data_IF_497324839939
#
_entry.id   IF_497324839939
#
_cell.length_a   1.000
_cell.length_b   1.000
_cell.length_c   1.000
_cell.angle_alpha   90.00
_cell.angle_beta   90.00
_cell.angle_gamma   90.00
#
_symmetry.space_group_name_H-M   'P 1'
#
loop_
_entity.id
_entity.type
_entity.pdbx_description
1 polymer ?
#
# COMPACT_ATOMS: atom_id res chain seq x y z
N UNK A 1 4.85 -11.45 -10.41
CA UNK A 1 4.99 -11.00 -9.03
C UNK A 1 3.99 -11.44 -8.15
N UNK A 2 3.26 -11.36 -8.75
CA UNK A 2 1.45 -11.13 -8.07
C UNK A 2 1.03 -11.65 -8.58
N UNK A 3 -0.03 -13.09 -8.50
CA UNK A 3 -0.84 -13.55 -9.35
C UNK A 3 -1.90 -14.22 -8.33
N UNK A 4 -2.77 -13.73 -8.92
CA UNK A 4 -4.66 -13.75 -8.19
C UNK A 4 -5.35 -14.60 -8.77
N UNK A 5 -5.94 -15.99 -8.91
CA UNK A 5 -7.05 -16.29 -9.75
C UNK A 5 -8.30 -16.55 -8.42
N UNK A 6 -9.41 -16.53 -9.15
CA UNK A 6 -10.60 -16.81 -8.43
C UNK A 6 -11.25 -16.24 -7.36
N UNK A 7 -10.30 -15.36 -6.70
CA UNK A 7 -10.65 -14.52 -5.59
C UNK A 7 -11.25 -14.05 -5.34
N UNK A 8 -12.19 -14.51 -4.22
CA UNK A 8 -13.49 -14.56 -3.41
C UNK A 8 -13.32 -13.60 -2.12
N UNK A 9 -13.96 -12.82 -1.62
CA UNK A 9 -14.26 -12.85 -0.17
C UNK A 9 -15.74 -12.49 0.01
N UNK A 10 -16.28 -13.11 1.03
CA UNK A 10 -17.09 -12.99 1.59
C UNK A 10 -17.44 -12.77 3.63
N UNK A 11 -17.94 -11.42 3.73
CA UNK A 11 -18.28 -11.24 5.24
C UNK A 11 -19.95 -11.80 5.90
N UNK A 12 -19.58 -12.58 6.68
CA UNK A 12 -20.67 -13.46 6.99
C UNK A 12 -20.86 -12.91 8.22
N UNK A 13 -22.27 -12.60 8.67
CA UNK A 13 -23.09 -11.71 10.03
C UNK A 13 -23.72 -12.78 9.92
N UNK A 14 -24.62 -12.22 11.73
CA UNK A 14 -25.85 -13.12 12.09
C UNK A 14 -26.68 -13.30 11.03
N UNK A 15 -27.12 -12.16 10.39
CA UNK A 15 -28.59 -12.16 9.54
C UNK A 15 -28.15 -12.07 7.94
N UNK A 16 -26.95 -12.61 7.40
CA UNK A 16 -26.79 -12.15 6.01
C UNK A 16 -25.05 -12.54 5.98
N UNK A 17 -24.72 -12.26 4.44
CA UNK A 17 -23.48 -12.25 4.23
C UNK A 17 -23.23 -11.12 2.79
N UNK A 18 -22.14 -10.41 3.05
CA UNK A 18 -21.98 -9.62 1.71
C UNK A 18 -20.83 -9.82 0.94
N UNK A 19 -20.90 -9.65 -0.30
CA UNK A 19 -19.73 -10.19 -1.47
C UNK A 19 -18.91 -9.23 -1.60
N UNK A 20 -17.70 -9.14 -0.94
CA UNK A 20 -16.93 -7.79 -1.00
C UNK A 20 -15.92 -8.37 -2.63
N UNK A 21 -15.78 -9.43 -2.82
CA UNK A 21 -15.00 -9.85 -4.25
C UNK A 21 -15.57 -11.09 -4.60
N UNK A 22 -15.72 -11.12 -5.90
CA UNK A 22 -16.63 -11.89 -6.52
C UNK A 22 -15.92 -13.01 -7.36
N UNK A 23 -14.83 -13.19 -7.42
CA UNK A 23 -13.43 -13.45 -8.41
C UNK A 23 -12.73 -12.90 -9.15
N UNK A 24 -11.76 -12.41 -8.19
CA UNK A 24 -10.75 -11.61 -8.61
C UNK A 24 -9.55 -12.46 -9.68
N UNK A 25 -9.40 -12.08 -10.67
CA UNK A 25 -7.92 -12.54 -11.08
C UNK A 25 -7.17 -11.03 -11.55
N UNK A 26 -6.11 -11.17 -11.18
CA UNK A 26 -4.65 -9.91 -11.48
C UNK A 26 -3.58 -10.35 -11.31
N UNK A 27 -3.29 -10.31 -12.52
CA UNK A 27 -1.44 -10.56 -12.56
C UNK A 27 -0.79 -8.75 -12.24
N UNK A 28 0.24 -8.84 -11.22
CA UNK A 28 1.45 -7.46 -11.54
C UNK A 28 2.27 -8.85 -11.72
N UNK A 29 3.03 -7.75 -12.46
CA UNK A 29 4.66 -7.89 -12.61
C UNK A 29 5.53 -6.96 -11.95
N UNK A 30 6.92 -7.39 -11.38
CA UNK A 30 7.49 -7.18 -10.96
C UNK A 30 8.04 -5.78 -11.75
N UNK A 31 8.12 -4.65 -10.74
CA UNK A 31 8.37 -2.96 -11.26
C UNK A 31 7.10 -2.34 -11.69
N UNK A 32 5.90 -3.13 -11.84
CA UNK A 32 4.70 -2.70 -12.42
C UNK A 32 3.93 -1.67 -11.53
N UNK A 33 3.28 -0.74 -11.89
CA UNK A 33 3.11 0.19 -11.45
C UNK A 33 1.06 0.35 -11.44
N UNK A 34 0.21 -0.39 -10.94
CA UNK A 34 -0.83 -0.47 -11.24
C UNK A 34 -1.69 0.31 -10.31
N UNK A 35 -3.00 0.86 -11.18
CA UNK A 35 -3.94 1.59 -10.55
C UNK A 35 -5.04 0.77 -10.52
N UNK A 36 -5.76 0.37 -9.47
CA UNK A 36 -7.33 -0.19 -9.66
C UNK A 36 -8.45 1.01 -9.09
N UNK A 37 -8.88 1.13 -10.25
CA UNK A 37 -10.33 2.58 -9.83
C UNK A 37 -11.19 1.42 -9.68
N UNK A 38 -12.19 2.62 -8.99
CA UNK A 38 -14.11 2.17 -8.88
C UNK A 38 -14.08 3.08 -7.79
N UNK A 39 -15.95 3.33 -7.47
CA UNK A 39 -16.76 3.90 -6.73
C UNK A 39 -16.28 3.25 -5.34
N UNK A 40 -17.04 4.26 -4.15
CA UNK A 40 -16.38 3.52 -3.20
C UNK A 40 -17.52 2.00 -3.02
N UNK A 41 -16.88 1.79 -2.30
CA UNK A 41 -17.39 0.23 -1.50
C UNK A 41 -17.47 -0.61 -2.58
N UNK A 42 -17.03 -0.57 -3.91
CA UNK A 42 -16.97 -1.73 -4.73
C UNK A 42 -15.84 -2.55 -4.29
N UNK A 43 -14.92 -2.80 -3.03
CA UNK A 43 -14.07 -3.88 -2.72
C UNK A 43 -12.59 -3.28 -2.75
N UNK A 44 -12.25 -2.25 -3.02
CA UNK A 44 -11.17 -2.10 -3.35
C UNK A 44 -10.13 -2.43 -2.42
N UNK A 45 -10.34 -1.60 -1.07
CA UNK A 45 -9.11 -1.65 0.30
C UNK A 45 -9.48 -3.16 0.81
N UNK A 46 -10.73 -3.86 0.15
CA UNK A 46 -10.59 -5.37 0.87
C UNK A 46 -9.73 -6.16 -0.13
N UNK A 47 -9.67 -5.76 -1.64
CA UNK A 47 -8.89 -6.26 -2.40
C UNK A 47 -6.80 -6.13 -1.69
N UNK A 48 -7.00 -4.60 -1.49
CA UNK A 48 -5.70 -4.61 -0.90
C UNK A 48 -5.46 -4.83 0.23
N UNK A 49 -5.98 -4.98 1.33
CA UNK A 49 -6.12 -5.51 2.68
C UNK A 49 -5.27 -6.92 2.17
N UNK A 50 -6.12 -8.64 1.40
CA UNK A 50 -5.58 -9.33 1.10
C UNK A 50 -4.27 -9.76 0.19
N UNK A 51 -3.82 -8.53 -1.01
CA UNK A 51 -2.86 -8.34 -1.35
C UNK A 51 -1.53 -8.26 -0.38
N UNK A 52 -2.00 -7.23 0.89
CA UNK A 52 -1.14 -6.70 1.40
C UNK A 52 -0.95 -7.72 2.80
N UNK A 53 -1.66 -8.54 2.40
CA UNK A 53 -1.69 -10.08 3.87
C UNK A 53 -2.02 -9.56 5.18
N UNK A 54 -3.00 -8.71 5.14
CA UNK A 54 -3.48 -8.14 6.11
C UNK A 54 -5.01 -9.27 6.93
N UNK A 55 -5.75 -9.74 5.45
CA UNK A 55 -6.73 -10.59 5.72
C UNK A 55 -6.76 -11.83 4.95
N UNK A 56 -7.40 -12.66 4.98
CA UNK A 56 -7.57 -14.26 3.71
C UNK A 56 -8.55 -13.47 3.27
N UNK A 57 -8.66 -14.13 2.00
CA UNK A 57 -9.86 -14.69 1.23
C UNK A 57 -10.61 -15.50 0.99
N UNK A 58 -11.63 -15.81 1.04
CA UNK A 58 -12.51 -16.58 1.23
C UNK A 58 -12.64 -18.18 0.91
N UNK A 59 -11.98 -17.76 -0.72
CA UNK A 59 -11.73 -18.43 -1.69
C UNK A 59 -10.93 -18.16 -2.78
N UNK A 60 -10.52 -18.79 -3.91
CA UNK A 60 -9.17 -18.37 -4.86
C UNK A 60 -8.22 -18.87 -4.50
N UNK A 61 -7.57 -18.50 -5.28
CA UNK A 61 -5.45 -18.58 -4.98
C UNK A 61 -4.63 -17.24 -4.86
N UNK A 62 -3.55 -17.16 -4.19
CA UNK A 62 -3.16 -15.99 -4.43
C UNK A 62 -1.10 -16.17 -4.20
N UNK A 63 -0.88 -16.12 -5.20
CA UNK A 63 1.03 -16.31 -5.55
C UNK A 63 1.53 -15.02 -5.33
N UNK A 64 2.23 -14.91 -4.47
CA UNK A 64 3.45 -13.86 -4.14
C UNK A 64 4.63 -14.29 -4.25
N UNK A 65 5.29 -13.69 -5.26
CA UNK A 65 6.72 -14.43 -5.46
C UNK A 65 6.65 -15.76 -5.54
N UNK A 66 6.17 -16.47 -6.35
CA UNK A 66 5.33 -18.02 -6.59
C UNK A 66 5.29 -18.63 -5.44
N UNK A 67 5.14 -18.18 -4.14
CA UNK A 67 4.69 -18.63 -3.12
C UNK A 67 2.88 -18.75 -2.37
N UNK A 68 2.12 -19.50 -2.87
CA UNK A 68 0.75 -19.61 -2.41
C UNK A 68 0.70 -19.12 -0.84
N UNK A 69 -0.11 -17.77 -0.87
CA UNK A 69 -0.31 -17.67 0.37
C UNK A 69 -1.93 -16.95 0.82
N UNK A 70 -2.96 -17.83 0.09
CA UNK A 70 -4.17 -17.18 0.83
C UNK A 70 -4.69 -17.63 1.59
N UNK A 71 -4.34 -18.91 1.89
CA UNK A 71 -4.58 -19.89 3.75
C UNK A 71 -3.17 -19.81 4.42
N UNK A 72 -2.63 -18.70 4.75
CA UNK A 72 -1.56 -18.68 5.43
C UNK A 72 -2.61 -17.87 6.97
N UNK A 73 -1.81 -18.92 7.79
CA UNK A 73 -2.22 -18.01 9.56
C UNK A 73 -1.76 -17.30 9.91
N UNK A 74 -2.38 -15.98 10.64
CA UNK A 74 -2.45 -14.87 10.95
C UNK A 74 -0.17 -14.57 11.12
N UNK A 75 0.03 -15.67 11.95
CA UNK A 75 1.23 -15.68 12.47
C UNK A 75 2.61 -15.80 10.91
N UNK A 76 2.00 -16.65 10.76
CA UNK A 76 2.23 -16.52 8.66
C UNK A 76 2.28 -15.45 7.95
N UNK A 77 1.68 -14.71 7.93
CA UNK A 77 0.96 -13.87 6.94
C UNK A 77 2.04 -12.58 7.77
N UNK A 78 2.02 -12.39 9.48
CA UNK A 78 2.92 -11.64 9.89
C UNK A 78 4.52 -11.67 9.53
N UNK A 79 5.22 -13.10 9.68
CA UNK A 79 6.69 -12.74 9.65
C UNK A 79 6.41 -12.77 7.52
N UNK A 80 5.72 -13.27 6.90
CA UNK A 80 6.12 -12.63 5.38
C UNK A 80 5.73 -11.44 4.67
N UNK A 81 4.77 -10.74 5.61
CA UNK A 81 4.51 -9.32 5.36
C UNK A 81 5.85 -8.28 5.36
N UNK A 82 6.63 -8.82 6.65
CA UNK A 82 7.77 -7.94 7.51
C UNK A 82 8.71 -8.00 6.30
N UNK A 83 8.85 -6.43 6.15
CA UNK A 83 10.03 -5.81 5.13
C UNK A 83 9.86 -6.06 3.59
N UNK A 84 8.63 -7.21 3.51
CA UNK A 84 8.57 -7.28 1.89
C UNK A 84 6.93 -6.06 1.58
N UNK A 85 6.49 -5.57 2.55
CA UNK A 85 4.78 -5.11 1.80
C UNK A 85 4.89 -3.84 2.80
N UNK A 86 5.21 -2.22 2.02
CA UNK A 86 5.29 -0.99 2.14
C UNK A 86 3.19 -0.90 2.23
N UNK A 87 3.16 -0.33 3.20
CA UNK A 87 1.68 0.78 3.16
C UNK A 87 1.67 2.07 3.16
N UNK A 88 1.17 2.65 2.59
CA UNK A 88 0.39 4.19 2.34
C UNK A 88 -1.34 3.93 2.27
N UNK A 89 -1.15 5.05 3.69
CA UNK A 89 -2.63 4.83 3.80
C UNK A 89 -3.49 6.18 3.40
N UNK A 90 -4.71 6.88 3.03
CA UNK A 90 -5.03 7.77 3.31
C UNK A 90 -4.85 8.26 4.54
N UNK A 91 -5.21 7.83 5.71
CA UNK A 91 -5.21 9.06 7.06
C UNK A 91 -4.26 9.05 7.26
N UNK A 92 -2.77 8.70 6.86
CA UNK A 92 -1.57 8.51 7.27
C UNK A 92 -1.34 7.22 8.42
N UNK A 93 -1.93 7.48 9.24
CA UNK A 93 -1.66 6.20 10.34
C UNK A 93 -0.53 6.24 10.94
N UNK A 94 -0.26 7.36 11.60
CA UNK A 94 1.21 7.76 12.04
C UNK A 94 1.14 7.64 13.45
N UNK A 95 2.04 7.27 14.51
CA UNK A 95 1.73 7.35 16.20
C UNK A 95 1.82 8.58 16.38
N UNK A 96 1.49 8.93 17.01
CA UNK A 96 1.00 10.66 17.62
C UNK A 96 2.15 10.88 18.38
N UNK A 97 2.50 9.66 19.26
CA UNK A 97 3.51 10.21 20.60
C UNK A 97 4.68 9.68 20.09
N UNK A 98 4.96 9.56 18.57
CA UNK A 98 6.21 8.92 18.11
C UNK A 98 6.39 10.49 17.52
N UNK A 99 8.00 10.61 17.64
CA UNK A 99 8.76 11.81 16.53
C UNK A 99 8.48 10.83 15.03
N UNK A 100 8.68 11.69 14.01
CA UNK A 100 8.55 11.46 12.53
C UNK A 100 10.11 10.14 12.47
N UNK A 101 11.25 10.65 13.00
CA UNK A 101 11.96 9.38 12.77
C UNK A 101 11.54 8.04 13.73
N UNK A 102 10.80 8.48 14.63
CA UNK A 102 10.81 6.82 15.50
C UNK A 102 9.40 6.56 14.36
N UNK A 103 8.45 6.82 14.21
CA UNK A 103 7.57 6.56 12.68
C UNK A 103 8.05 5.77 11.68
N UNK A 104 9.11 6.17 11.21
CA UNK A 104 9.88 5.69 10.15
C UNK A 104 10.91 4.74 10.65
N UNK A 105 11.34 4.94 11.98
CA UNK A 105 12.02 3.83 12.39
C UNK A 105 11.46 2.14 13.22
N UNK A 106 10.04 2.46 13.16
CA UNK A 106 9.63 1.77 13.79
C UNK A 106 9.42 -0.02 13.09
N UNK A 107 9.26 -0.16 11.49
CA UNK A 107 9.17 -1.24 10.71
C UNK A 107 11.04 -1.81 11.06
N UNK A 108 11.89 -1.09 10.90
CA UNK A 108 13.19 -1.89 11.33
C UNK A 108 13.25 -2.67 12.72
N UNK A 109 12.81 -1.76 13.49
CA UNK A 109 12.95 -2.23 14.84
C UNK A 109 12.14 -3.55 15.10
N UNK A 110 11.00 -3.82 14.54
CA UNK A 110 10.00 -4.91 14.25
C UNK A 110 10.62 -6.05 13.19
N UNK A 111 11.80 -5.51 12.79
CA UNK A 111 12.69 -6.75 11.73
C UNK A 111 14.08 -7.07 12.93
N UNK A 112 14.11 -6.90 13.79
CA UNK A 112 15.37 -6.62 14.35
C UNK A 112 17.00 -6.05 14.11
N UNK A 113 16.50 -5.12 12.99
CA UNK A 113 17.92 -4.59 12.61
C UNK A 113 18.55 -3.97 13.78
N UNK A 114 19.86 -3.99 13.72
CA UNK A 114 20.73 -3.24 14.61
C UNK A 114 20.78 -1.32 14.51
N UNK A 115 20.59 -0.92 16.02
CA UNK A 115 20.49 0.30 16.05
C UNK A 115 21.13 1.42 15.21
N UNK A 116 22.31 1.18 14.98
CA UNK A 116 23.33 1.91 14.17
C UNK A 116 22.55 2.08 12.47
N UNK A 117 22.43 0.50 12.34
CA UNK A 117 21.65 0.32 10.77
C UNK A 117 20.76 0.79 10.62
N UNK A 118 19.56 1.15 11.39
CA UNK A 118 18.31 1.57 11.94
C UNK A 118 18.62 2.85 11.23
N UNK A 119 19.05 3.95 12.21
CA UNK A 119 19.61 5.44 12.02
C UNK A 119 20.27 5.65 10.24
N UNK A 120 20.85 5.23 10.29
CA UNK A 120 21.21 5.30 8.66
C UNK A 120 20.20 5.39 7.74
N UNK A 121 19.60 3.82 7.57
CA UNK A 121 18.28 4.01 6.73
C UNK A 121 17.31 4.64 6.81
N UNK A 122 17.12 5.18 8.08
CA UNK A 122 15.92 6.31 8.58
C UNK A 122 16.26 7.53 7.95
N UNK A 123 17.43 8.12 8.37
CA UNK A 123 18.39 9.43 7.58
C UNK A 123 18.11 9.14 6.32
N UNK A 124 18.61 8.46 5.81
CA UNK A 124 18.22 8.21 4.22
C UNK A 124 16.86 8.18 3.25
N UNK A 125 15.93 7.25 4.21
CA UNK A 125 14.44 7.56 3.70
C UNK A 125 13.83 8.87 4.02
N UNK A 126 13.90 9.41 5.04
CA UNK A 126 13.71 11.03 5.52
C UNK A 126 14.35 11.70 4.49
N UNK A 127 15.40 11.71 3.91
CA UNK A 127 16.47 12.34 3.19
C UNK A 127 15.43 12.19 1.80
N UNK A 128 14.96 10.98 1.05
CA UNK A 128 14.44 10.87 0.10
C UNK A 128 13.30 11.37 0.03
N UNK A 129 12.56 11.24 1.14
CA UNK A 129 11.15 12.22 1.15
C UNK A 129 11.09 13.70 1.03
N UNK A 130 12.36 14.20 1.26
CA UNK A 130 12.47 15.71 1.45
C UNK A 130 12.03 15.84 2.48
N UNK A 131 12.01 15.27 4.21
CA UNK A 131 11.52 15.60 4.92
C UNK A 131 12.55 15.48 6.57
N UNK A 132 13.61 15.47 5.79
CA UNK A 132 14.71 15.28 7.21
C UNK A 132 14.95 16.75 8.17
N UNK A 133 14.40 17.16 7.65
CA UNK A 133 14.10 18.85 8.57
C UNK A 133 13.27 18.41 9.89
N UNK A 134 12.17 17.49 9.61
CA UNK A 134 11.57 17.63 10.46
C UNK A 134 11.21 16.16 11.51
N UNK A 135 12.59 15.76 11.60
CA UNK A 135 12.80 14.31 12.04
C UNK A 135 12.64 14.33 13.43
N UNK A 136 12.38 15.25 14.58
CA UNK A 136 12.05 15.51 15.74
C UNK A 136 11.03 15.74 15.89
N UNK A 137 10.28 16.35 14.93
CA UNK A 137 8.61 16.67 15.05
C UNK A 137 7.94 15.58 15.66
N UNK A 138 6.95 15.99 16.05
CA UNK A 138 5.63 15.23 16.01
C UNK A 138 4.61 14.91 14.80
N UNK A 139 3.95 13.89 14.50
CA UNK A 139 2.47 14.37 13.98
C UNK A 139 1.55 15.56 13.54
N UNK A 140 1.69 15.99 14.97
CA UNK A 140 0.45 17.31 15.12
C UNK A 140 1.40 18.76 14.88
N UNK A 141 2.70 17.99 14.60
CA UNK A 141 3.54 19.87 14.18
C UNK A 141 3.38 19.59 12.89
N UNK A 142 2.87 18.88 11.51
CA UNK A 142 2.76 18.62 10.38
C UNK A 142 1.87 18.67 10.10
N UNK A 143 2.13 19.23 8.62
CA UNK A 143 1.16 19.40 7.28
C UNK A 143 0.76 18.20 6.77
N UNK A 144 -0.70 18.32 6.05
CA UNK A 144 -1.39 16.79 5.42
C UNK A 144 -0.20 16.08 4.69
N UNK A 145 0.38 16.94 3.87
CA UNK A 145 1.57 16.45 2.65
C UNK A 145 3.06 16.06 3.52
N UNK A 146 3.24 16.38 4.51
CA UNK A 146 4.14 16.40 5.18
C UNK A 146 4.23 15.04 6.35
N UNK A 147 3.08 14.61 6.56
CA UNK A 147 2.99 13.41 6.90
C UNK A 147 2.52 12.23 6.30
N UNK A 148 1.87 12.68 5.01
CA UNK A 148 1.86 11.38 3.84
C UNK A 148 3.44 11.03 3.75
N UNK A 149 4.65 12.18 3.52
CA UNK A 149 6.05 12.03 3.22
C UNK A 149 6.56 10.76 4.47
N UNK A 150 6.34 11.46 5.83
CA UNK A 150 6.05 10.29 7.12
C UNK A 150 5.91 8.65 6.71
N UNK A 151 4.38 8.96 5.88
CA UNK A 151 3.98 7.02 6.11
C UNK A 151 4.80 6.90 4.41
N UNK A 152 5.39 7.47 3.67
CA UNK A 152 5.31 7.02 2.77
C UNK A 152 7.19 6.57 2.54
N UNK A 153 8.02 7.35 3.68
CA UNK A 153 9.38 7.25 4.35
C UNK A 153 9.32 5.84 4.71
N UNK A 154 7.91 5.70 6.04
CA UNK A 154 7.93 4.78 6.88
C UNK A 154 7.29 3.31 6.07
N UNK A 155 6.51 3.57 4.84
CA UNK A 155 6.14 1.96 4.07
C UNK A 155 7.84 1.94 3.26
N UNK A 156 8.57 2.92 2.21
CA UNK A 156 9.66 2.23 2.01
C UNK A 156 11.27 1.98 2.71
N UNK A 157 11.11 2.64 4.26
CA UNK A 157 12.49 2.53 4.94
C UNK A 157 13.02 1.05 4.61
N UNK A 158 12.23 -0.21 4.80
CA UNK A 158 12.28 -1.83 4.61
C UNK A 158 12.80 -2.21 3.05
N UNK A 159 12.45 -0.96 1.80
CA UNK A 159 13.05 -1.37 0.84
C UNK A 159 12.22 -2.89 0.52
N UNK A 160 10.93 -2.23 0.24
CA UNK A 160 9.71 -3.69 -0.28
C UNK A 160 9.99 -3.96 -1.25
N UNK A 161 9.31 -5.27 -1.87
CA UNK A 161 9.10 -5.62 -2.88
C UNK A 161 7.90 -5.40 -3.41
N UNK A 162 7.05 -4.82 -2.83
CA UNK A 162 5.83 -3.74 -3.37
C UNK A 162 5.18 -2.92 -2.16
N UNK A 163 4.41 -1.83 -2.78
CA UNK A 163 3.74 -0.44 -1.78
C UNK A 163 2.69 -0.93 -2.26
N UNK A 164 1.35 -0.87 -1.25
CA UNK A 164 0.11 -0.70 -1.76
C UNK A 164 0.02 0.36 -0.73
N UNK A 165 -0.95 0.86 -2.04
CA UNK A 165 -1.47 2.49 -1.50
C UNK A 165 -3.00 2.50 -1.96
N UNK A 166 -3.67 3.09 -0.22
CA UNK A 166 -4.85 3.53 -0.45
C UNK A 166 -5.23 4.54 -0.30
N UNK A 167 -5.49 5.22 -1.27
CA UNK A 167 -5.84 6.82 -2.12
C UNK A 167 -5.02 7.30 -1.17
N UNK A 168 -3.58 7.27 -1.75
CA UNK A 168 -2.88 7.91 -1.03
C UNK A 168 -2.68 9.89 -1.07
N UNK A 169 -3.23 10.27 -1.55
CA UNK A 169 -3.77 11.90 -1.89
C UNK A 169 -4.97 12.26 -1.41
N UNK A 170 -6.00 11.53 -0.91
CA UNK A 170 -7.41 11.49 -0.84
C UNK A 170 -8.01 12.87 0.17
N UNK A 171 -6.16 13.25 1.58
CA UNK A 171 -6.99 13.95 2.57
C UNK A 171 -5.87 14.83 1.68
N UNK A 172 -5.38 14.90 0.79
CA UNK A 172 -4.41 16.21 0.38
C UNK A 172 -5.32 17.18 -0.60
N UNK A 173 -4.49 18.41 -0.47
CA UNK A 173 -4.87 19.35 -1.70
C UNK A 173 -3.50 18.67 -3.14
N UNK A 174 -4.43 19.77 -3.66
CA UNK A 174 -4.03 19.57 -5.19
C UNK A 174 -2.88 19.59 -5.60
N UNK A 175 -1.90 20.30 -5.03
CA UNK A 175 -0.20 20.35 -4.97
C UNK A 175 0.47 19.50 -4.19
N UNK A 176 0.16 19.43 -2.96
CA UNK A 176 0.98 18.59 -2.23
C UNK A 176 0.24 16.99 -2.74
N UNK A 177 -1.01 16.63 -3.50
CA UNK A 177 -1.05 14.91 -3.82
C UNK A 177 -0.35 14.90 -5.17
N UNK A 178 0.13 15.86 -6.09
CA UNK A 178 0.84 15.71 -7.21
C UNK A 178 2.23 15.47 -6.74
N UNK A 179 2.75 16.26 -5.68
CA UNK A 179 3.99 16.10 -5.06
C UNK A 179 4.08 14.51 -4.37
N UNK A 180 3.29 13.88 -3.84
CA UNK A 180 3.20 12.47 -3.55
C UNK A 180 3.11 11.67 -4.84
N UNK A 181 2.53 12.05 -5.82
CA UNK A 181 2.35 11.10 -7.05
C UNK A 181 3.22 10.80 -7.74
N UNK A 182 4.40 12.30 -7.84
CA UNK A 182 6.04 12.39 -8.56
C UNK A 182 6.73 11.46 -7.09
N UNK A 183 6.73 11.08 -5.90
CA UNK A 183 7.40 10.38 -5.11
C UNK A 183 7.40 9.39 -5.36
N UNK A 184 6.22 8.68 -5.64
CA UNK A 184 5.56 7.48 -6.27
C UNK A 184 5.98 6.92 -7.14
N UNK A 185 6.18 7.76 -8.07
CA UNK A 185 6.64 7.80 -9.44
C UNK A 185 8.35 7.37 -9.42
N UNK A 186 8.57 8.31 -8.75
CA UNK A 186 9.91 7.96 -8.66
C UNK A 186 10.93 6.39 -7.58
N UNK A 187 9.74 6.24 -7.21
CA UNK A 187 10.32 5.11 -6.55
C UNK A 187 9.89 3.90 -7.43
N UNK A 188 9.25 3.60 -8.05
CA UNK A 188 8.20 2.73 -9.62
C UNK A 188 9.55 2.88 -10.06
N UNK A 189 9.88 4.15 -10.71
CA UNK A 189 11.05 3.99 -11.63
C UNK A 189 12.39 3.36 -10.90
N UNK A 190 12.76 3.62 -9.76
CA UNK A 190 13.92 2.57 -8.83
C UNK A 190 13.34 1.41 -8.69
N UNK A 191 12.39 0.53 -9.91
CA UNK A 191 12.14 -0.51 -9.47
C UNK A 191 11.33 -0.98 -8.26
N UNK A 192 10.87 -0.32 -7.92
CA UNK A 192 9.40 -0.74 -6.83
C UNK A 192 7.95 -0.96 -7.10
N UNK A 193 7.35 -2.15 -7.32
CA UNK A 193 6.09 -2.52 -7.37
C UNK A 193 5.13 -1.63 -7.21
N UNK A 194 4.19 -1.22 -7.40
CA UNK A 194 3.57 -0.22 -6.80
C UNK A 194 2.34 -0.44 -7.22
N UNK A 195 1.04 -1.15 -6.30
CA UNK A 195 -0.23 -1.31 -6.15
C UNK A 195 -1.29 0.07 -5.72
N UNK A 196 -1.83 0.77 -6.65
CA UNK A 196 -2.74 2.06 -6.07
C UNK A 196 -4.02 1.37 -6.26
N UNK A 197 -5.12 1.78 -4.82
CA UNK A 197 -6.06 1.91 -5.09
C UNK A 197 -6.76 3.51 -5.15
N UNK A 198 -7.49 4.39 -6.19
CA UNK A 198 -7.77 5.79 -6.22
C UNK A 198 -9.48 5.57 -6.76
N UNK A 199 -9.79 6.52 -6.44
CA UNK A 199 -11.05 7.20 -7.34
C UNK A 199 -10.80 8.28 -8.31
N UNK A 200 -9.26 8.72 -7.96
CA UNK A 200 -8.98 9.87 -9.07
C UNK A 200 -8.00 9.50 -10.53
N UNK A 201 -9.02 10.03 -11.10
CA UNK A 201 -8.28 9.75 -12.68
C UNK A 201 -7.17 10.42 -12.75
N UNK A 202 -6.54 11.57 -12.44
CA UNK A 202 -5.64 12.27 -11.93
C UNK A 202 -4.29 11.65 -11.54
N UNK A 203 -4.74 10.77 -10.48
CA UNK A 203 -3.44 10.29 -9.80
C UNK A 203 -3.41 8.83 -10.41
N UNK A 204 -4.31 7.79 -10.90
CA UNK A 204 -4.65 6.90 -12.05
C UNK A 204 -3.55 7.18 -12.81
N UNK A 205 -3.24 8.12 -13.32
CA UNK A 205 -2.32 8.47 -14.77
C UNK A 205 -1.33 8.40 -15.01
N UNK A 206 -0.87 8.44 -13.67
CA UNK A 206 1.06 7.93 -13.11
C UNK A 206 1.43 6.27 -13.14
N UNK A 207 0.15 5.17 -12.68
CA UNK A 207 0.00 3.96 -13.23
C UNK A 207 0.31 3.67 -14.65
N UNK A 208 0.89 2.87 -14.53
CA UNK A 208 1.38 2.08 -15.91
C UNK A 208 0.34 1.48 -16.65
N UNK A 209 -0.22 0.81 -15.82
CA UNK A 209 -1.69 0.13 -16.00
C UNK A 209 -3.02 0.46 -15.25
N UNK A 210 -4.17 0.63 -15.29
CA UNK A 210 -5.03 0.91 -14.88
C UNK A 210 -6.22 -0.30 -15.31
N UNK A 211 -6.43 -0.30 -14.11
CA UNK A 211 -7.48 -1.56 -13.89
C UNK A 211 -8.67 -1.12 -13.16
N UNK A 212 -10.16 -1.40 -13.57
CA UNK A 212 -11.61 -0.96 -12.96
C UNK A 212 -12.02 -2.12 -11.78
N UNK A 213 -12.70 -1.57 -11.28
CA UNK A 213 -13.14 -2.25 -10.18
C UNK A 213 -14.52 -1.92 -9.83
N UNK A 214 -15.68 -2.94 -10.02
CA UNK A 214 -17.02 -2.63 -9.77
C UNK A 214 -17.79 -4.16 -9.11
N UNK A 215 -18.26 -3.61 -8.09
CA UNK A 215 -19.08 -4.88 -7.43
C UNK A 215 -18.42 -6.16 -6.92
N UNK A 216 -17.05 -5.89 -6.26
CA UNK A 216 -16.52 -6.90 -6.35
C UNK A 216 -15.86 -7.87 -7.24
N UNK A 217 -15.62 -7.40 -8.80
CA UNK A 217 -15.23 -7.55 -9.92
C UNK A 217 -14.03 -6.30 -10.85
N UNK A 218 -13.49 -7.28 -11.16
CA UNK A 218 -12.42 -6.06 -11.91
C UNK A 218 -13.22 -6.28 -13.76
N UNK A 219 -13.22 -4.89 -13.81
CA UNK A 219 -13.63 -4.98 -15.42
C UNK A 219 -12.40 -4.67 -16.26
N UNK A 220 -12.36 -5.71 -17.04
CA UNK A 220 -11.94 -4.93 -18.35
C UNK A 220 -12.15 -3.85 -19.51
N UNK A 221 -11.15 -3.11 -19.47
CA UNK A 221 -11.92 -1.71 -20.61
C UNK A 221 -11.98 -2.60 -21.52
N UNK A 222 -12.98 -2.52 -22.05
CA UNK A 222 -13.78 -2.84 -23.56
C UNK A 222 -13.69 -1.65 -23.88
N UNK A 223 -12.63 -1.40 -25.26
CA UNK A 223 -12.67 -0.08 -25.70
C UNK A 223 -14.07 0.21 -26.69
N UNK A 224 -14.65 0.88 -26.29
CA UNK A 224 -15.99 1.69 -26.86
C UNK A 224 -15.34 2.36 -27.88
#
# INVERSE_FOLDING_TARGET
MIHVRDLKKVFRYKEGYTVALGGINLDVEQGEFVAIMGPSGCGKTTLLNILGLLDNPSEGSYLLGGMEVAHLKESQRTVLRKGRIGFIFQSFNLIDELTVEQNVELPLKYMGIPAEQRSREVTEALRRMNISHRAHHYPSQLSGGQQQRVAIARAVVCKPEVILADEPTGNLDSKNGKEVMELLAGLNDDGTTIIMVTHSQRDAAYAQRIVNMLDGFLIEKTEL
#
